data_IF_659703189621
#
_entry.id   IF_659703189621
#
_cell.length_a   1.000
_cell.length_b   1.000
_cell.length_c   1.000
_cell.angle_alpha   90.00
_cell.angle_beta   90.00
_cell.angle_gamma   90.00
#
_symmetry.space_group_name_H-M   'P 1'
#
loop_
_entity.id
_entity.type
_entity.pdbx_description
1 polymer ?
#
# COMPACT_ATOMS: atom_id res chain seq x y z
N UNK A 1 18.20 -3.20 -3.59
CA UNK A 1 17.91 -3.06 -1.96
C UNK A 1 18.04 -4.74 -1.04
N UNK A 2 18.82 -4.54 -0.31
CA UNK A 2 19.72 -5.72 0.55
C UNK A 2 18.53 -6.16 1.35
N UNK A 3 17.23 -5.71 1.56
CA UNK A 3 16.04 -6.68 2.18
C UNK A 3 15.80 -7.51 1.17
N UNK A 4 15.29 -7.27 -0.23
CA UNK A 4 15.17 -8.35 -0.92
C UNK A 4 15.33 -9.56 -0.68
N UNK A 5 16.59 -10.11 -1.07
CA UNK A 5 17.80 -11.19 -0.61
C UNK A 5 17.30 -11.83 0.81
N UNK A 6 16.87 -10.66 1.71
CA UNK A 6 16.33 -11.83 3.15
C UNK A 6 14.85 -12.02 2.99
N UNK A 7 13.85 -11.83 2.04
CA UNK A 7 13.11 -12.50 1.68
C UNK A 7 13.01 -14.29 1.08
N UNK A 8 14.20 -14.50 0.20
CA UNK A 8 13.88 -15.62 -0.39
C UNK A 8 15.13 -16.61 0.22
N UNK A 9 15.42 -16.08 1.29
CA UNK A 9 16.44 -17.05 2.02
C UNK A 9 15.53 -17.52 2.81
N UNK A 10 16.59 -19.56 2.72
CA UNK A 10 16.14 -20.96 3.25
C UNK A 10 15.36 -21.07 4.68
N UNK A 11 14.71 -20.24 5.09
CA UNK A 11 14.43 -20.39 7.21
C UNK A 11 13.18 -21.37 6.83
N UNK A 12 13.15 -22.28 7.82
CA UNK A 12 12.20 -23.06 8.42
C UNK A 12 10.62 -22.69 8.18
N UNK A 13 10.03 -22.23 7.63
CA UNK A 13 8.55 -22.04 7.46
C UNK A 13 7.80 -21.94 8.56
N UNK A 14 8.08 -23.22 9.03
CA UNK A 14 7.09 -23.58 10.23
C UNK A 14 6.95 -22.97 11.58
N UNK A 15 7.72 -22.02 12.30
CA UNK A 15 8.32 -21.38 12.86
C UNK A 15 8.22 -19.58 12.64
N UNK A 16 7.49 -19.25 11.44
CA UNK A 16 7.01 -17.72 11.08
C UNK A 16 5.95 -16.68 12.15
N UNK A 17 6.34 -16.31 12.83
CA UNK A 17 5.34 -15.84 13.56
C UNK A 17 4.88 -14.49 12.73
N UNK A 18 3.69 -13.95 13.29
CA UNK A 18 3.11 -12.77 12.42
C UNK A 18 3.69 -11.62 12.52
N UNK A 19 4.56 -11.26 13.40
CA UNK A 19 5.51 -10.11 13.19
C UNK A 19 7.07 -10.64 12.74
N UNK A 20 7.19 -11.65 12.16
CA UNK A 20 8.79 -11.73 11.38
C UNK A 20 8.83 -11.45 9.70
N UNK A 21 9.27 -10.80 9.49
CA UNK A 21 9.86 -10.23 7.96
C UNK A 21 9.37 -11.06 6.86
N UNK A 22 9.87 -12.29 7.16
CA UNK A 22 9.74 -13.35 5.98
C UNK A 22 7.85 -14.02 5.94
N UNK A 23 7.29 -13.79 6.93
CA UNK A 23 5.81 -14.25 7.17
C UNK A 23 4.81 -12.82 6.37
N UNK A 24 5.59 -11.91 6.44
CA UNK A 24 5.17 -10.56 5.67
C UNK A 24 5.58 -10.47 4.15
N UNK A 25 6.82 -10.83 3.93
CA UNK A 25 7.99 -10.84 2.55
C UNK A 25 6.84 -11.09 1.25
N UNK A 26 6.34 -12.05 0.81
CA UNK A 26 5.08 -12.47 -0.25
C UNK A 26 4.14 -11.45 -0.31
N UNK A 27 3.47 -10.65 1.06
CA UNK A 27 2.27 -10.04 0.93
C UNK A 27 2.82 -8.21 0.69
N UNK A 28 4.01 -8.35 0.53
CA UNK A 28 4.01 -6.71 0.50
C UNK A 28 4.86 -6.91 -0.89
N UNK A 29 5.23 -7.92 -1.89
CA UNK A 29 4.92 -8.59 -3.10
C UNK A 29 3.59 -8.26 -4.14
N UNK A 30 2.85 -9.12 -3.26
CA UNK A 30 1.28 -8.75 -3.61
C UNK A 30 0.75 -7.32 -3.71
N UNK A 31 1.21 -6.56 -2.26
CA UNK A 31 0.34 -5.19 -2.39
C UNK A 31 1.37 -4.62 -3.58
N UNK A 32 2.97 -4.57 -3.42
CA UNK A 32 3.27 -3.49 -4.46
C UNK A 32 2.88 -3.89 -5.87
N UNK A 33 2.85 -5.36 -6.18
CA UNK A 33 2.34 -5.73 -7.75
C UNK A 33 0.68 -5.70 -8.50
N UNK A 34 -0.03 -5.09 -7.24
CA UNK A 34 -1.76 -4.92 -6.87
C UNK A 34 -1.53 -3.21 -7.47
N UNK A 35 -0.65 -2.43 -6.43
CA UNK A 35 -0.15 -0.83 -6.86
C UNK A 35 0.42 -0.52 -8.20
N UNK A 36 1.19 -1.38 -8.58
CA UNK A 36 1.86 -1.37 -9.79
C UNK A 36 0.31 -1.76 -11.21
N UNK A 37 -0.09 -2.46 -10.61
CA UNK A 37 -1.14 -2.66 -11.75
C UNK A 37 -2.23 -1.38 -11.74
N UNK A 38 -2.74 -0.94 -10.68
CA UNK A 38 -3.60 -0.17 -10.35
C UNK A 38 -3.11 1.49 -10.73
N UNK A 39 -1.77 1.58 -10.68
CA UNK A 39 -0.86 2.97 -11.10
C UNK A 39 -0.82 2.42 -12.65
N UNK A 40 -0.64 1.70 -13.26
CA UNK A 40 -0.64 1.22 -14.85
C UNK A 40 -1.74 1.23 -15.30
N UNK A 41 -3.19 0.84 -15.20
CA UNK A 41 -4.08 1.35 -15.52
C UNK A 41 -4.91 2.67 -15.35
N UNK A 42 -4.40 3.02 -14.14
CA UNK A 42 -4.32 4.59 -14.39
C UNK A 42 -3.68 5.84 -15.25
N UNK A 43 -2.29 5.20 -15.78
CA UNK A 43 -1.74 6.02 -16.66
C UNK A 43 -2.09 5.86 -17.76
N UNK A 44 -2.80 4.67 -18.65
CA UNK A 44 -3.47 4.04 -19.51
C UNK A 44 -4.27 5.12 -19.27
N UNK A 45 -5.86 5.21 -18.98
CA UNK A 45 -6.74 5.97 -18.65
C UNK A 45 -5.98 7.29 -19.35
N UNK A 46 -5.40 7.78 -18.87
CA UNK A 46 -4.89 8.94 -18.88
C UNK A 46 -4.02 9.24 -20.58
N UNK A 47 -3.18 8.13 -20.64
CA UNK A 47 -2.96 8.83 -21.60
C UNK A 47 -4.12 8.22 -22.86
N UNK A 48 -4.89 7.02 -23.01
CA UNK A 48 -6.24 7.47 -23.78
C UNK A 48 -7.30 8.69 -23.91
N UNK A 49 -7.45 9.12 -22.66
CA UNK A 49 -8.45 10.55 -22.79
C UNK A 49 -7.40 11.63 -23.40
N UNK A 50 -6.04 11.91 -23.31
CA UNK A 50 -5.30 12.80 -23.72
C UNK A 50 -5.35 12.38 -24.87
N UNK A 51 -4.83 11.30 -25.73
CA UNK A 51 -4.83 10.87 -27.32
C UNK A 51 -6.65 11.50 -27.90
N UNK A 52 -7.82 10.91 -27.05
CA UNK A 52 -9.29 11.13 -27.25
C UNK A 52 -9.35 12.93 -27.14
N UNK A 53 -8.17 13.32 -26.57
CA UNK A 53 -8.62 14.77 -26.63
C UNK A 53 -8.24 15.71 -27.93
N UNK A 54 -9.40 16.57 -28.63
CA UNK A 54 -9.28 17.41 -29.90
C UNK A 54 -9.12 18.56 -29.50
N UNK A 55 -7.77 18.55 -29.33
CA UNK A 55 -7.11 19.47 -29.37
C UNK A 55 -6.97 20.80 -30.45
N UNK A 56 -7.24 20.09 -31.50
CA UNK A 56 -6.88 20.67 -33.30
C UNK A 56 -8.84 20.93 -33.33
N UNK A 57 -9.03 21.77 -33.52
CA UNK A 57 -10.31 21.86 -33.97
C UNK A 57 -9.95 22.67 -35.26
N UNK A 58 -10.97 22.53 -36.61
CA UNK A 58 -10.31 22.94 -37.88
C UNK A 58 -10.48 24.40 -38.10
N UNK A 59 -9.90 25.24 -36.69
CA UNK A 59 -9.72 26.53 -36.70
C UNK A 59 -8.32 26.94 -36.56
N UNK A 60 -8.16 28.21 -37.44
CA UNK A 60 -6.62 28.96 -36.65
C UNK A 60 -6.63 29.14 -35.81
N UNK A 61 -5.81 29.28 -35.35
CA UNK A 61 -5.41 29.63 -33.64
C UNK A 61 -4.43 30.18 -33.94
N UNK A 62 -3.48 31.62 -33.36
CA UNK A 62 -2.37 31.60 -32.58
C UNK A 62 -1.19 31.06 -32.11
N UNK A 63 0.19 30.90 -32.10
CA UNK A 63 1.21 29.74 -31.50
C UNK A 63 1.05 29.92 -30.37
N UNK A 64 0.92 31.06 -29.71
CA UNK A 64 0.93 31.67 -28.39
C UNK A 64 -0.39 30.92 -27.67
N UNK A 65 -1.82 30.67 -28.53
CA UNK A 65 -3.13 30.33 -28.52
C UNK A 65 -2.96 28.91 -27.79
N UNK A 66 -1.99 28.48 -29.03
CA UNK A 66 -1.90 26.71 -28.98
C UNK A 66 -1.27 26.37 -28.04
N UNK A 67 -0.05 27.16 -27.54
CA UNK A 67 0.75 26.85 -26.02
C UNK A 67 -0.37 27.00 -25.26
N UNK A 68 -0.79 27.73 -24.74
CA UNK A 68 -1.83 27.86 -23.73
C UNK A 68 -3.20 26.98 -23.45
N UNK A 69 -3.19 26.29 -24.61
CA UNK A 69 -4.05 25.67 -24.45
C UNK A 69 -3.44 23.95 -24.07
N UNK A 70 -2.44 23.61 -24.80
CA UNK A 70 -1.39 22.41 -24.48
C UNK A 70 -0.75 22.80 -23.04
N UNK A 71 -0.99 23.65 -22.02
CA UNK A 71 -0.18 24.09 -20.98
C UNK A 71 -1.11 23.64 -20.04
N UNK A 72 -2.35 24.90 -20.34
CA UNK A 72 -3.78 24.24 -19.70
C UNK A 72 -4.54 22.92 -19.44
N UNK A 73 -3.84 21.89 -20.17
CA UNK A 73 -4.31 20.38 -20.76
C UNK A 73 -3.78 19.69 -20.29
N UNK A 74 -2.28 19.94 -19.78
CA UNK A 74 -1.45 19.52 -19.46
C UNK A 74 -1.43 19.66 -17.54
N UNK A 75 -1.46 20.68 -17.64
CA UNK A 75 -2.05 21.13 -15.76
C UNK A 75 -3.11 20.61 -15.27
N UNK A 76 -4.04 20.63 -16.68
CA UNK A 76 -5.51 19.72 -15.81
C UNK A 76 -5.21 18.29 -15.72
N UNK A 77 -4.90 17.37 -16.44
CA UNK A 77 -4.23 16.42 -16.56
C UNK A 77 -3.47 16.18 -14.97
N UNK A 78 -1.89 17.00 -15.11
CA UNK A 78 -1.45 16.77 -14.08
C UNK A 78 -2.08 16.83 -12.48
N UNK A 79 -3.31 17.42 -12.06
CA UNK A 79 -3.99 17.79 -11.38
C UNK A 79 -4.86 16.57 -10.98
N UNK A 80 -5.44 15.97 -11.88
CA UNK A 80 -6.72 14.66 -11.64
C UNK A 80 -5.42 13.72 -11.90
N UNK A 81 -4.68 13.94 -11.84
CA UNK A 81 -3.69 12.19 -11.74
C UNK A 81 -3.33 12.33 -10.34
N UNK A 82 -2.77 13.12 -10.14
CA UNK A 82 -3.05 13.71 -8.27
C UNK A 82 -3.93 13.01 -7.03
N UNK A 83 -5.09 13.38 -7.84
CA UNK A 83 -6.51 13.08 -7.64
C UNK A 83 -6.57 11.91 -7.07
N UNK A 84 -5.99 11.26 -8.59
CA UNK A 84 -6.61 9.48 -8.96
C UNK A 84 -5.66 8.54 -8.25
N UNK A 85 -4.85 9.15 -8.10
CA UNK A 85 -3.91 8.25 -7.26
C UNK A 85 -3.96 8.58 -5.74
N UNK A 86 -4.19 9.47 -5.21
CA UNK A 86 -4.39 9.59 -4.27
C UNK A 86 -5.49 8.46 -3.55
N UNK A 87 -6.90 8.96 -4.37
CA UNK A 87 -8.28 7.67 -4.18
C UNK A 87 -7.34 6.11 -4.53
N UNK A 88 -6.82 5.84 -5.32
CA UNK A 88 -6.23 4.71 -5.32
C UNK A 88 -5.54 4.34 -4.29
N UNK A 89 -4.72 4.82 -3.41
CA UNK A 89 -3.90 4.80 -2.42
C UNK A 89 -4.90 4.90 -0.98
N UNK A 90 -6.26 5.62 -0.65
CA UNK A 90 -6.87 5.17 -0.06
C UNK A 90 -7.93 4.28 0.06
N UNK A 91 -8.43 3.86 -1.33
CA UNK A 91 -9.00 2.75 -1.92
C UNK A 91 -7.93 1.30 -0.98
N UNK A 92 -7.21 1.44 -1.35
CA UNK A 92 -6.50 0.46 -0.86
C UNK A 92 -6.70 -0.26 0.38
N UNK A 93 -5.75 0.63 1.29
CA UNK A 93 -6.05 1.69 2.76
C UNK A 93 -7.50 0.84 3.18
N UNK A 94 -8.39 1.54 2.36
CA UNK A 94 -9.69 1.38 3.56
C UNK A 94 -9.72 -0.60 3.16
N UNK A 95 -9.51 -1.23 2.11
CA UNK A 95 -10.22 -2.09 1.53
C UNK A 95 -8.91 -3.14 2.80
N UNK A 96 -7.75 -2.35 3.30
CA UNK A 96 -7.23 -3.13 4.30
C UNK A 96 -7.36 -3.11 5.22
N UNK A 97 -8.67 -2.25 5.90
CA UNK A 97 -8.99 -1.99 6.93
C UNK A 97 -9.80 -2.84 7.61
N UNK A 98 -10.09 -3.56 8.73
CA UNK A 98 -10.29 -4.42 9.35
C UNK A 98 -10.79 -5.38 8.77
N UNK A 99 -10.36 -6.16 7.13
CA UNK A 99 -10.96 -7.37 6.56
C UNK A 99 -10.08 -8.14 6.78
N UNK A 100 -10.10 -9.18 7.63
CA UNK A 100 -9.05 -9.64 7.98
C UNK A 100 -9.28 -11.19 7.21
N UNK A 101 -10.36 -11.47 6.63
CA UNK A 101 -11.12 -12.75 6.09
C UNK A 101 -10.45 -12.35 5.00
N UNK A 102 -10.03 -11.25 3.85
CA UNK A 102 -8.96 -10.95 2.79
C UNK A 102 -7.80 -11.68 3.17
N UNK A 103 -6.90 -11.03 4.03
CA UNK A 103 -5.39 -11.56 4.27
C UNK A 103 -5.37 -10.98 5.87
N UNK A 104 -4.55 -12.31 6.82
CA UNK A 104 -3.96 -11.54 7.95
C UNK A 104 -2.97 -10.44 8.08
N UNK A 105 -2.10 -10.83 7.05
CA UNK A 105 -0.99 -10.18 6.48
C UNK A 105 -1.15 -8.59 5.75
N UNK A 106 -2.29 -8.42 5.98
CA UNK A 106 -2.86 -6.99 4.79
C UNK A 106 -3.66 -6.67 5.45
N UNK A 107 -3.61 -6.93 7.04
CA UNK A 107 -5.36 -6.21 7.53
C UNK A 107 -4.19 -5.23 8.46
N UNK A 108 -5.04 -4.35 9.28
CA UNK A 108 -4.23 -3.27 9.95
C UNK A 108 -5.12 -4.16 11.79
N UNK A 109 -5.55 -5.44 11.47
CA UNK A 109 -6.18 -5.77 12.68
C UNK A 109 -5.76 -7.54 12.87
N UNK A 110 -5.51 -8.03 13.58
CA UNK A 110 -4.85 -9.37 14.29
C UNK A 110 -6.46 -10.36 15.18
N UNK A 111 -6.64 -11.38 14.83
CA UNK A 111 -7.33 -12.42 15.46
C UNK A 111 -6.48 -13.03 16.87
N UNK A 112 -7.51 -12.53 17.38
CA UNK A 112 -6.73 -13.01 18.93
C UNK A 112 -7.41 -13.82 19.98
N UNK A 113 -6.89 -15.30 19.49
CA UNK A 113 -8.29 -15.57 20.24
C UNK A 113 -7.18 -15.58 21.38
N UNK A 114 -8.64 -15.74 22.91
CA UNK A 114 -7.70 -15.51 24.01
C UNK A 114 -7.04 -16.66 24.67
N UNK A 115 -5.89 -17.18 25.00
CA UNK A 115 -4.97 -18.53 25.01
C UNK A 115 -5.81 -19.19 26.14
N UNK A 116 -6.06 -18.43 27.49
CA UNK A 116 -7.16 -18.76 28.66
C UNK A 116 -8.15 -18.64 28.92
N UNK A 117 -9.17 -18.66 27.59
CA UNK A 117 -10.55 -19.08 28.49
C UNK A 117 -11.44 -19.31 26.43
N UNK A 118 -11.19 -20.51 26.38
CA UNK A 118 -11.55 -21.36 25.24
C UNK A 118 -13.09 -21.29 25.88
N UNK A 119 -13.82 -20.44 25.04
CA UNK A 119 -15.55 -20.23 25.76
C UNK A 119 -16.02 -20.74 24.53
N UNK A 120 -16.88 -21.77 24.52
CA UNK A 120 -17.34 -22.39 23.45
C UNK A 120 -18.43 -21.63 22.79
N UNK A 121 -18.14 -21.28 21.54
CA UNK A 121 -19.25 -19.69 20.73
C UNK A 121 -18.95 -18.94 21.28
N UNK A 122 -17.93 -18.36 21.66
CA UNK A 122 -17.59 -16.91 21.80
C UNK A 122 -17.09 -16.61 20.41
N UNK A 123 -17.23 -14.79 20.13
CA UNK A 123 -16.48 -14.95 18.82
C UNK A 123 -15.25 -14.71 19.01
N UNK A 124 -14.53 -14.71 18.34
CA UNK A 124 -12.93 -14.35 17.91
C UNK A 124 -12.48 -13.23 18.27
N UNK A 125 -12.16 -12.55 19.51
CA UNK A 125 -12.11 -10.77 19.66
C UNK A 125 -10.50 -10.57 18.33
N UNK A 126 -10.73 -9.42 17.46
CA UNK A 126 -9.90 -8.77 16.38
C UNK A 126 -9.26 -7.85 17.38
N UNK A 127 -7.46 -7.95 17.61
CA UNK A 127 -7.28 -7.12 18.14
C UNK A 127 -6.41 -5.76 17.01
N UNK A 128 -6.41 -4.67 17.32
CA UNK A 128 -5.18 -3.80 16.26
C UNK A 128 -3.96 -4.51 16.29
N UNK A 129 -3.40 -4.36 15.44
CA UNK A 129 -1.98 -4.38 15.30
C UNK A 129 -1.29 -2.90 15.70
N UNK A 130 -0.29 -3.44 16.82
CA UNK A 130 0.44 -1.99 17.23
C UNK A 130 1.68 -1.74 16.98
N UNK A 131 2.38 -1.15 17.06
CA UNK A 131 4.31 -0.66 16.93
C UNK A 131 4.60 0.35 18.06
N UNK A 132 5.82 -0.26 18.75
CA UNK A 132 6.02 0.04 19.74
C UNK A 132 4.96 0.82 20.88
N UNK A 133 5.30 1.07 21.84
CA UNK A 133 4.51 1.29 23.31
C UNK A 133 3.87 2.68 22.66
N UNK A 134 2.49 2.49 22.49
CA UNK A 134 1.40 3.86 22.41
C UNK A 134 0.99 4.02 20.88
N UNK A 135 1.46 3.00 19.95
CA UNK A 135 0.91 3.31 18.71
C UNK A 135 0.34 2.18 18.33
N UNK A 136 -1.12 2.66 18.04
CA UNK A 136 -2.19 1.41 17.32
C UNK A 136 -2.54 2.13 15.60
N UNK A 137 -2.45 0.33 14.68
CA UNK A 137 -2.84 0.58 13.56
C UNK A 137 -4.41 1.36 13.52
N UNK A 138 -5.30 1.37 14.70
CA UNK A 138 -6.09 1.41 14.87
C UNK A 138 -6.58 3.13 14.66
N UNK A 139 -5.82 3.62 15.58
CA UNK A 139 -6.02 5.11 15.56
C UNK A 139 -5.17 5.98 14.45
N UNK A 140 -3.51 5.24 14.30
CA UNK A 140 -2.91 6.19 13.60
C UNK A 140 -2.30 5.15 12.02
N UNK A 141 -2.38 5.24 11.11
CA UNK A 141 -1.45 4.39 9.77
C UNK A 141 -0.05 5.24 10.29
N UNK A 142 0.12 5.84 10.96
CA UNK A 142 1.94 6.24 10.93
C UNK A 142 2.06 5.43 12.00
N UNK A 143 2.19 4.48 12.58
CA UNK A 143 2.84 3.49 13.37
C UNK A 143 4.03 3.08 12.31
N UNK A 144 4.88 2.65 13.12
CA UNK A 144 6.01 2.16 12.17
C UNK A 144 6.80 1.49 13.53
N UNK A 145 7.76 0.37 13.13
CA UNK A 145 8.92 -0.47 13.62
C UNK A 145 9.56 -0.94 13.17
N UNK A 146 11.28 -0.82 13.43
CA UNK A 146 12.26 -1.33 12.94
C UNK A 146 11.71 -2.99 12.71
N UNK A 147 12.68 -3.69 11.60
CA UNK A 147 12.63 -5.17 10.99
C UNK A 147 14.05 -5.68 11.57
N UNK A 148 14.08 -6.61 12.13
CA UNK A 148 14.85 -7.43 12.62
C UNK A 148 15.11 -8.71 11.58
N UNK A 149 16.02 -9.08 11.51
CA UNK A 149 16.21 -10.41 11.16
C UNK A 149 17.55 -10.80 11.97
N UNK A 150 17.40 -12.33 12.79
CA UNK A 150 17.84 -12.06 14.54
C UNK A 150 18.16 -11.11 14.88
N UNK A 151 19.68 -10.34 14.84
CA UNK A 151 19.91 -9.36 15.82
C UNK A 151 20.23 -7.95 14.73
N UNK A 152 20.18 -8.25 13.99
CA UNK A 152 20.15 -7.02 13.20
C UNK A 152 19.44 -6.67 12.01
N UNK A 153 19.40 -5.49 12.13
CA UNK A 153 18.01 -4.01 11.43
C UNK A 153 18.19 -4.44 10.31
N UNK A 154 16.94 -4.61 9.20
CA UNK A 154 16.65 -4.60 7.89
C UNK A 154 17.00 -3.24 7.60
N UNK A 155 18.21 -2.60 6.92
CA UNK A 155 18.40 -1.17 6.56
C UNK A 155 17.68 -0.59 5.34
N UNK A 156 16.87 0.17 5.71
CA UNK A 156 16.00 0.76 4.51
C UNK A 156 14.57 -0.04 4.53
N UNK A 157 13.97 -0.35 5.80
CA UNK A 157 12.76 -0.94 5.37
C UNK A 157 12.28 -0.63 7.17
N UNK A 158 11.01 -0.55 7.18
CA UNK A 158 10.40 -0.36 8.16
C UNK A 158 8.75 -1.09 7.92
N UNK A 159 8.41 -1.62 9.26
CA UNK A 159 7.53 -2.24 9.01
C UNK A 159 5.72 -1.14 9.94
N UNK A 160 5.42 -0.82 8.72
CA UNK A 160 4.14 -0.30 8.87
C UNK A 160 2.56 -0.74 9.23
N UNK A 161 1.63 -0.41 9.38
CA UNK A 161 0.33 -1.01 9.70
C UNK A 161 -0.33 -1.80 8.49
N UNK A 162 0.54 -1.55 7.37
CA UNK A 162 -0.09 -2.18 6.46
C UNK A 162 0.91 -2.99 5.56
N UNK A 163 1.00 -3.89 4.75
CA UNK A 163 2.01 -4.00 3.80
C UNK A 163 2.38 -2.40 2.83
N UNK A 164 1.30 -1.88 2.17
CA UNK A 164 1.47 -0.81 1.34
C UNK A 164 2.10 0.61 2.69
N UNK A 165 1.70 0.51 3.92
CA UNK A 165 2.43 1.40 4.83
C UNK A 165 4.14 1.36 4.81
N UNK A 166 4.19 0.25 4.92
CA UNK A 166 5.79 -0.45 5.00
C UNK A 166 6.26 0.07 3.94
N UNK A 167 5.72 -0.02 2.59
CA UNK A 167 6.53 0.00 1.56
C UNK A 167 6.77 1.52 1.22
N UNK A 168 5.65 2.69 1.13
CA UNK A 168 5.53 3.58 1.56
C UNK A 168 6.57 4.62 2.35
N UNK A 169 7.34 3.89 3.81
CA UNK A 169 8.04 4.75 4.52
C UNK A 169 9.32 3.61 4.36
N UNK A 170 9.23 3.02 3.65
CA UNK A 170 11.17 2.61 3.63
C UNK A 170 11.52 3.12 2.37
#
# INVERSE_FOLDING_TARGET
>A
MPWIENIFGDGSWSNLTINQFRGRGVFYFLGLQSLCNMIQSIVDRIVEEFLATEIFKGKMISRNHLRLLIEDEISYKERWNKMYINMAFHSVRGGSQINQFMNIFSSNCIFSPNENEIIPYSPIPIKPVSHGPNCSCFTSSACTEFVFVGEQVVSGFVLGCTPLESLLRS
#
